data_IF_638722230983
#
_entry.id   IF_638722230983
#
_cell.length_a   1.000
_cell.length_b   1.000
_cell.length_c   1.000
_cell.angle_alpha   90.00
_cell.angle_beta   90.00
_cell.angle_gamma   90.00
#
_symmetry.space_group_name_H-M   'P 1'
#
loop_
_entity.id
_entity.type
_entity.pdbx_description
1 polymer ?
#
# COMPACT_ATOMS: atom_id res chain seq x y z
N UNK A 1 -25.03 -0.45 -15.84
CA UNK A 1 -25.88 0.13 -17.28
C UNK A 1 -26.00 -0.45 -18.46
N UNK A 2 -25.12 -1.10 -18.64
CA UNK A 2 -25.34 -2.07 -20.16
C UNK A 2 -24.07 -1.55 -21.16
N UNK A 3 -23.55 -0.26 -20.69
CA UNK A 3 -22.58 0.01 -21.32
C UNK A 3 -21.15 -0.87 -21.41
N UNK A 4 -20.49 -0.61 -22.43
CA UNK A 4 -19.46 -1.65 -22.97
C UNK A 4 -18.23 -1.12 -22.08
N UNK A 5 -17.55 -2.08 -21.43
CA UNK A 5 -16.20 -2.19 -20.25
C UNK A 5 -15.31 -1.60 -21.40
N UNK A 6 -14.22 -0.80 -20.90
CA UNK A 6 -13.46 0.31 -21.22
C UNK A 6 -12.44 -0.13 -20.11
N UNK A 7 -10.95 -0.64 -21.03
CA UNK A 7 -9.52 0.02 -19.79
C UNK A 7 -9.28 1.04 -20.06
N UNK A 8 -9.11 1.65 -19.07
CA UNK A 8 -7.92 2.84 -18.97
C UNK A 8 -6.71 2.69 -19.59
N UNK A 9 -6.14 3.90 -20.06
CA UNK A 9 -5.26 3.61 -20.80
C UNK A 9 -4.01 2.91 -20.14
N UNK A 10 -3.45 3.60 -18.75
CA UNK A 10 -2.27 3.26 -18.03
C UNK A 10 -2.78 1.84 -17.83
N UNK A 11 -3.79 1.10 -17.66
CA UNK A 11 -4.09 -0.47 -17.01
C UNK A 11 -3.51 -1.47 -17.92
N UNK A 12 -2.66 -1.11 -19.05
CA UNK A 12 -1.61 -1.99 -19.73
C UNK A 12 -1.14 -2.76 -19.10
N UNK A 13 -0.20 -3.52 -19.41
CA UNK A 13 1.10 -4.63 -19.16
C UNK A 13 2.10 -4.08 -18.56
N UNK A 14 2.54 -3.27 -19.92
CA UNK A 14 3.84 -2.37 -19.86
C UNK A 14 3.42 -1.59 -19.07
N UNK A 15 2.55 -0.78 -18.79
CA UNK A 15 2.40 0.35 -17.98
C UNK A 15 2.48 0.08 -16.60
N UNK A 16 1.65 -1.22 -16.46
CA UNK A 16 1.45 -1.61 -15.10
C UNK A 16 3.22 -1.91 -14.60
N UNK A 17 3.64 -2.68 -15.30
CA UNK A 17 5.10 -3.00 -14.92
C UNK A 17 6.09 -2.00 -14.97
N UNK A 18 6.26 -1.08 -15.72
CA UNK A 18 6.89 0.31 -15.47
C UNK A 18 6.74 0.74 -14.23
N UNK A 19 5.25 0.65 -13.38
CA UNK A 19 4.91 1.16 -12.16
C UNK A 19 5.29 0.50 -11.09
N UNK A 20 5.17 -0.94 -10.96
CA UNK A 20 5.83 -1.82 -10.47
C UNK A 20 7.24 -1.62 -9.91
N UNK A 21 7.92 -1.42 -10.97
CA UNK A 21 9.61 -0.98 -10.94
C UNK A 21 9.57 -0.01 -10.24
N UNK A 22 9.25 1.22 -10.78
CA UNK A 22 9.45 2.61 -10.40
C UNK A 22 8.56 2.61 -8.56
N UNK A 23 7.79 1.72 -8.18
CA UNK A 23 7.47 1.30 -7.14
C UNK A 23 8.63 0.84 -6.12
N UNK A 24 9.17 -0.27 -6.78
CA UNK A 24 10.34 -1.25 -5.65
C UNK A 24 11.50 0.09 -6.10
N UNK A 25 12.16 0.98 -6.79
CA UNK A 25 13.09 1.80 -6.87
C UNK A 25 12.94 2.81 -6.26
N UNK A 26 11.44 4.01 -6.14
CA UNK A 26 11.57 4.37 -5.51
C UNK A 26 11.34 5.02 -4.22
N UNK A 27 9.44 4.00 -4.04
CA UNK A 27 8.57 3.93 -2.66
C UNK A 27 8.98 2.80 -2.07
N UNK A 28 9.47 1.87 -2.12
CA UNK A 28 9.67 0.57 -1.03
C UNK A 28 11.06 1.09 -0.54
N UNK A 29 12.14 1.93 -0.58
CA UNK A 29 12.92 1.97 0.48
C UNK A 29 12.47 3.54 1.24
N UNK A 30 11.25 3.80 1.35
CA UNK A 30 10.67 4.29 2.37
C UNK A 30 10.40 3.85 3.28
N UNK A 31 9.67 2.38 3.66
CA UNK A 31 9.38 1.55 4.55
C UNK A 31 10.62 1.29 5.40
N UNK A 32 11.99 1.08 4.91
CA UNK A 32 12.86 1.03 6.19
C UNK A 32 13.08 2.28 6.55
N UNK A 33 13.10 3.44 5.99
CA UNK A 33 13.26 4.81 6.35
C UNK A 33 12.29 5.45 7.60
N UNK A 34 11.28 4.07 7.22
CA UNK A 34 9.93 5.25 8.49
C UNK A 34 10.11 4.15 9.55
N UNK A 35 10.15 2.49 9.59
CA UNK A 35 10.28 2.07 10.51
C UNK A 35 11.87 1.92 10.79
N UNK A 36 12.85 2.59 10.28
CA UNK A 36 14.01 3.48 11.48
C UNK A 36 13.51 4.22 12.49
N UNK A 37 12.96 5.30 11.70
CA UNK A 37 12.42 6.26 12.03
C UNK A 37 11.68 6.14 13.13
N UNK A 38 10.85 5.21 13.31
CA UNK A 38 9.80 5.34 14.44
C UNK A 38 10.66 4.36 15.61
N UNK A 39 12.26 3.58 15.21
CA UNK A 39 12.86 3.02 16.83
C UNK A 39 13.86 4.16 16.64
N UNK A 40 14.10 5.29 16.22
CA UNK A 40 14.85 6.15 16.95
C UNK A 40 14.86 7.70 17.52
N UNK A 41 13.68 7.78 17.34
CA UNK A 41 12.71 9.01 17.14
C UNK A 41 11.34 9.02 18.00
N UNK A 42 11.58 9.68 19.75
CA UNK A 42 10.00 9.63 20.11
C UNK A 42 8.95 10.72 19.20
N UNK A 43 9.27 11.19 18.57
CA UNK A 43 8.54 12.31 17.70
C UNK A 43 8.00 11.47 16.45
N UNK A 44 8.40 10.11 16.09
CA UNK A 44 8.55 9.35 14.62
C UNK A 44 6.78 9.17 14.52
N UNK A 45 6.43 9.16 13.34
CA UNK A 45 4.83 8.28 12.97
C UNK A 45 5.26 7.19 13.83
N UNK A 46 3.89 6.08 13.96
CA UNK A 46 3.71 4.57 14.20
C UNK A 46 3.47 4.26 12.61
N UNK A 47 4.71 3.15 12.41
CA UNK A 47 4.67 1.89 11.26
C UNK A 47 3.86 1.07 11.54
N UNK A 48 2.78 0.53 10.62
CA UNK A 48 2.34 -0.68 11.11
C UNK A 48 2.05 -1.63 9.57
N UNK A 49 2.47 -2.46 9.41
CA UNK A 49 2.45 -3.42 8.41
C UNK A 49 1.45 -4.13 8.39
N UNK A 50 0.42 -3.61 7.15
CA UNK A 50 -0.63 -4.69 7.01
C UNK A 50 -0.74 -5.74 5.80
N UNK A 51 -1.28 -6.64 5.74
CA UNK A 51 -1.61 -7.72 4.41
C UNK A 51 -2.66 -7.47 4.07
N UNK A 52 -2.67 -6.81 2.58
CA UNK A 52 -3.51 -6.45 1.81
C UNK A 52 -4.05 -7.30 1.05
N UNK A 53 -3.53 -9.16 1.26
CA UNK A 53 -4.45 -10.44 0.55
C UNK A 53 -6.12 -10.66 0.84
N UNK A 54 -6.96 -10.67 0.33
CA UNK A 54 -7.74 -11.58 1.42
C UNK A 54 -9.27 -10.46 0.96
N UNK A 55 -10.58 -10.76 1.40
CA UNK A 55 -11.79 -10.32 1.15
C UNK A 55 -11.31 -8.78 1.84
N UNK A 56 -12.36 -7.69 1.20
CA UNK A 56 -12.38 -6.63 1.68
C UNK A 56 -12.42 -6.53 3.18
N UNK A 57 -13.44 -7.07 3.71
CA UNK A 57 -13.90 -6.78 4.99
C UNK A 57 -12.87 -7.52 5.84
N UNK A 58 -12.00 -8.63 5.70
CA UNK A 58 -10.81 -8.89 6.44
C UNK A 58 -9.97 -7.86 6.15
N UNK A 59 -9.28 -7.11 5.29
CA UNK A 59 -8.01 -6.14 4.83
C UNK A 59 -8.68 -5.11 5.86
N UNK A 60 -10.14 -4.80 5.88
CA UNK A 60 -10.73 -3.82 6.70
C UNK A 60 -10.27 -3.75 7.83
N UNK A 61 -10.64 -4.87 8.21
CA UNK A 61 -10.26 -5.18 9.76
C UNK A 61 -8.95 -5.78 10.20
N UNK A 62 -7.99 -5.71 9.20
CA UNK A 62 -6.48 -5.53 9.58
C UNK A 62 -6.44 -4.14 10.12
N UNK A 63 -6.65 -3.36 9.07
CA UNK A 63 -6.52 -1.82 9.29
C UNK A 63 -7.14 -1.35 10.92
N UNK A 64 -8.31 -1.50 10.66
CA UNK A 64 -8.39 -0.72 12.08
C UNK A 64 -7.88 -1.02 13.46
N UNK A 65 -7.43 -2.78 13.22
CA UNK A 65 -6.67 -3.75 14.41
C UNK A 65 -5.68 -2.84 14.21
N UNK A 66 -5.07 -2.11 13.41
CA UNK A 66 -3.44 -1.95 13.14
C UNK A 66 -3.31 0.09 14.24
N UNK A 67 -4.72 0.39 13.51
CA UNK A 67 -5.12 2.05 13.85
C UNK A 67 -5.10 1.88 15.57
N UNK A 68 -5.19 0.75 15.98
CA UNK A 68 -5.92 0.29 17.70
C UNK A 68 -7.29 0.87 17.48
N UNK A 69 -8.35 1.09 16.78
CA UNK A 69 -9.42 0.97 16.87
C UNK A 69 -10.16 -0.38 16.84
N UNK A 70 -11.52 -0.36 18.08
CA UNK A 70 -11.90 -1.47 18.00
C UNK A 70 -13.34 -1.49 17.32
#
# INVERSE_FOLDING_TARGET
TGEPLVQRADDSAETVRNRLTVYHEQTEPLVAFYTDLQSTSESAPSYVRVDGVGELDTVRQRLVTALGED
#
